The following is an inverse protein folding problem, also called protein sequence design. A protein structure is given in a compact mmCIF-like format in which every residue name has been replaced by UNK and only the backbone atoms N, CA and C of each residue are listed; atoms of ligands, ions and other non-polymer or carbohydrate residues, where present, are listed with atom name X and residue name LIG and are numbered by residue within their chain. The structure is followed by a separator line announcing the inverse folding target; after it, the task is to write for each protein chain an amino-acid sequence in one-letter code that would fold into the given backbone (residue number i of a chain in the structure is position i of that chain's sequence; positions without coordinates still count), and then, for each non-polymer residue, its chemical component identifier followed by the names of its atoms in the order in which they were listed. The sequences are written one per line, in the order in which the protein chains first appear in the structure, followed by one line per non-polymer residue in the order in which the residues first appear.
data_IF_071646393226
#
_entry.id   IF_071646393226
#
_cell.length_a   1.000
_cell.length_b   1.000
_cell.length_c   1.000
_cell.angle_alpha   90.00
_cell.angle_beta   90.00
_cell.angle_gamma   90.00
#
_symmetry.space_group_name_H-M   'P 1'
#
loop_
_entity.id
_entity.type
_entity.pdbx_description
1 polymer ?
#
# COMPACT_ATOMS: atom_id res chain seq x y z
N UNK A 1 -7.91 -5.57 2.29
CA UNK A 1 -8.88 -4.58 2.90
C UNK A 1 -8.16 -3.08 1.97
N UNK A 2 -8.44 -2.25 1.73
CA UNK A 2 -7.62 -1.20 0.57
C UNK A 2 -6.76 -0.30 1.41
N UNK A 3 -5.69 -0.13 0.95
CA UNK A 3 -4.64 0.73 1.73
C UNK A 3 -5.14 2.54 1.98
N UNK A 4 -4.79 2.95 2.86
CA UNK A 4 -5.33 4.24 2.93
C UNK A 4 -3.91 4.95 3.28
N UNK A 5 -3.11 6.19 2.67
CA UNK A 5 -2.87 6.89 2.39
C UNK A 5 -3.29 8.33 3.22
N UNK A 6 -2.65 9.17 3.40
CA UNK A 6 -3.24 10.16 4.37
C UNK A 6 -1.44 11.15 3.42
N UNK A 7 -1.54 12.62 2.72
CA UNK A 7 -0.43 13.04 2.85
C UNK A 7 -0.69 14.46 3.19
N UNK A 8 0.27 14.96 3.90
CA UNK A 8 0.44 15.96 4.46
C UNK A 8 2.15 16.56 3.91
N UNK A 9 1.09 18.20 2.77
CA UNK A 9 1.74 18.46 2.16
C UNK A 9 2.70 19.61 2.99
N UNK A 10 3.65 20.10 2.73
CA UNK A 10 4.34 21.61 4.03
C UNK A 10 5.43 22.25 2.73
N UNK A 11 5.39 23.64 3.05
CA UNK A 11 6.29 24.40 2.36
C UNK A 11 7.97 24.33 2.96
N UNK A 12 8.83 23.99 2.10
CA UNK A 12 10.26 23.67 1.90
C UNK A 12 11.30 24.45 2.24
N UNK A 13 12.12 24.49 2.93
CA UNK A 13 13.01 25.89 3.38
C UNK A 13 13.38 26.63 2.53
N UNK A 14 12.85 26.33 0.94
CA UNK A 14 13.43 27.03 -0.37
C UNK A 14 12.14 27.79 -0.75
N UNK A 15 11.47 27.69 -0.24
CA UNK A 15 9.92 28.44 -0.27
C UNK A 15 10.45 29.87 0.63
N UNK A 16 10.73 29.21 1.91
CA UNK A 16 10.81 30.49 2.68
C UNK A 16 12.11 31.25 2.71
N UNK A 17 12.97 31.22 1.76
CA UNK A 17 14.10 31.71 1.25
C UNK A 17 14.00 32.71 -0.05
N UNK A 18 13.30 31.51 -0.73
CA UNK A 18 13.43 32.50 -2.05
C UNK A 18 12.14 33.86 -1.58
N UNK A 19 10.51 33.60 -0.41
CA UNK A 19 10.09 34.82 -0.10
C UNK A 19 10.86 35.44 0.66
N UNK A 20 11.89 35.40 1.44
CA UNK A 20 12.67 36.17 2.05
C UNK A 20 13.25 36.97 1.37
N UNK A 21 13.86 36.56 0.26
CA UNK A 21 14.63 37.08 -0.37
C UNK A 21 14.08 38.12 -1.41
N UNK A 22 12.80 37.83 -1.61
CA UNK A 22 11.92 38.51 -2.67
C UNK A 22 11.70 39.89 -1.36
N UNK A 23 11.18 39.67 -0.85
CA UNK A 23 10.93 41.17 0.36
C UNK A 23 12.07 41.56 0.87
N UNK A 24 13.47 41.38 1.02
CA UNK A 24 14.28 42.07 1.20
C UNK A 24 14.69 43.00 -0.27
N UNK A 25 14.52 42.31 -1.68
CA UNK A 25 14.83 43.07 -2.70
C UNK A 25 14.12 44.18 -2.84
N UNK A 26 12.31 43.94 -2.46
CA UNK A 26 11.64 44.89 -2.42
C UNK A 26 11.83 46.11 -1.35
N UNK A 27 12.22 46.06 -0.04
CA UNK A 27 12.52 46.96 0.64
C UNK A 27 13.94 47.76 -0.20
N UNK A 28 14.91 47.00 -0.41
CA UNK A 28 16.19 47.72 -1.03
C UNK A 28 15.75 48.65 -2.30
N UNK A 29 14.74 48.23 -2.99
CA UNK A 29 14.06 48.65 -4.46
C UNK A 29 13.34 49.73 -3.88
N UNK A 30 12.62 49.95 -2.17
CA UNK A 30 12.14 51.18 -1.47
C UNK A 30 13.29 52.06 -1.48
N UNK A 31 14.35 51.76 -0.66
CA UNK A 31 14.93 52.23 0.15
C UNK A 31 16.16 53.39 -1.33
N UNK A 32 16.42 52.92 -2.46
CA UNK A 32 16.84 53.31 -3.73
C UNK A 32 16.10 54.04 -4.09
N UNK A 33 14.85 54.00 -4.25
CA UNK A 33 14.24 55.06 -5.09
C UNK A 33 14.21 56.25 -4.03
N UNK A 34 13.95 56.30 -2.58
CA UNK A 34 14.09 57.99 -1.82
C UNK A 34 15.56 57.89 -2.54
N UNK A 35 16.66 57.02 -2.04
CA UNK A 35 17.67 57.55 -2.00
C UNK A 35 18.18 58.66 -3.36
N UNK A 36 17.35 57.97 -3.82
CA UNK A 36 18.37 58.17 -5.83
C UNK A 36 17.60 59.59 -5.82
N UNK A 37 16.23 59.76 -5.38
CA UNK A 37 15.36 60.98 -5.42
C UNK A 37 16.01 62.38 -4.41
N UNK A 38 16.68 61.73 -3.22
CA UNK A 38 17.17 62.75 -2.21
C UNK A 38 18.60 63.25 -3.68
N UNK A 39 19.44 62.19 -4.00
CA UNK A 39 20.75 62.36 -4.66
C UNK A 39 20.36 63.18 -6.10
N UNK A 40 18.85 63.65 -6.49
CA UNK A 40 18.82 64.27 -7.62
C UNK A 40 19.34 63.17 -9.05
N UNK A 41 19.11 62.02 -8.88
CA UNK A 41 19.37 61.47 -10.12
C UNK A 41 18.44 61.24 -11.21
N UNK A 42 18.56 61.66 -12.60
CA UNK A 42 17.73 61.68 -13.36
C UNK A 42 16.59 60.53 -13.37
N UNK A 43 15.57 60.79 -13.45
CA UNK A 43 14.25 60.33 -13.45
C UNK A 43 13.98 58.70 -14.08
N UNK A 44 14.29 58.47 -15.46
CA UNK A 44 14.65 57.74 -16.26
C UNK A 44 15.50 56.72 -15.63
N UNK A 45 16.98 57.13 -15.00
CA UNK A 45 17.39 56.18 -13.94
C UNK A 45 17.00 55.38 -12.79
N UNK A 46 16.40 56.72 -12.28
CA UNK A 46 15.48 55.91 -11.27
C UNK A 46 14.39 54.86 -11.24
N UNK A 47 13.56 55.24 -12.62
CA UNK A 47 12.77 54.01 -13.02
C UNK A 47 13.28 52.97 -13.46
N UNK A 48 14.09 52.92 -14.30
CA UNK A 48 15.28 51.34 -14.63
C UNK A 48 15.58 50.81 -13.48
N UNK A 49 16.69 51.43 -12.72
CA UNK A 49 16.72 50.78 -11.12
C UNK A 49 15.88 49.89 -10.72
N UNK A 50 14.74 50.66 -10.43
CA UNK A 50 13.31 50.31 -8.91
C UNK A 50 12.75 49.27 -9.94
N UNK A 51 12.48 49.47 -11.64
CA UNK A 51 11.60 48.64 -12.38
C UNK A 51 12.79 46.85 -12.85
N UNK A 52 14.02 47.25 -12.86
CA UNK A 52 14.87 45.96 -12.38
C UNK A 52 14.47 45.22 -11.04
N UNK A 53 14.49 45.94 -9.75
CA UNK A 53 14.39 45.25 -8.55
C UNK A 53 13.21 44.96 -8.14
N UNK A 54 12.55 45.50 -8.80
CA UNK A 54 11.18 44.68 -8.19
C UNK A 54 10.85 43.87 -9.97
N UNK A 55 11.51 44.12 -10.67
CA UNK A 55 11.54 42.52 -11.73
C UNK A 55 12.20 41.30 -11.11
N UNK A 56 12.62 41.32 -10.44
CA UNK A 56 13.69 40.64 -9.85
C UNK A 56 13.13 40.12 -8.09
N UNK A 57 12.35 41.06 -7.31
CA UNK A 57 11.94 40.88 -6.64
C UNK A 57 10.77 39.56 -6.87
N UNK A 58 10.09 39.41 -7.95
CA UNK A 58 8.63 38.97 -8.28
C UNK A 58 9.58 37.57 -9.05
N UNK A 59 10.29 37.90 -9.53
CA UNK A 59 11.24 36.42 -9.85
C UNK A 59 11.23 35.58 -8.94
N UNK A 60 12.09 36.49 -8.24
CA UNK A 60 12.41 35.52 -6.92
C UNK A 60 11.28 34.71 -6.07
N UNK A 61 10.21 35.78 -6.22
CA UNK A 61 8.98 35.14 -5.55
C UNK A 61 8.27 33.84 -6.32
N UNK A 62 8.06 34.41 -7.74
CA UNK A 62 8.08 32.89 -8.55
C UNK A 62 8.75 32.14 -8.94
N UNK A 63 9.99 32.27 -8.34
CA UNK A 63 10.96 30.94 -8.81
C UNK A 63 10.39 29.97 -7.74
N UNK A 64 10.22 30.59 -6.49
CA UNK A 64 10.15 30.08 -4.77
C UNK A 64 8.49 29.65 -5.26
N UNK A 65 7.19 29.77 -5.95
CA UNK A 65 6.10 29.31 -6.07
C UNK A 65 6.38 28.07 -7.24
N UNK A 66 7.45 27.67 -8.12
CA UNK A 66 7.58 26.58 -9.38
C UNK A 66 7.82 25.58 -8.34
N UNK A 67 8.72 25.28 -7.29
CA UNK A 67 9.46 24.05 -6.79
C UNK A 67 8.01 23.09 -6.67
N UNK A 68 8.63 21.98 -6.14
CA UNK A 68 7.85 21.20 -5.92
C UNK A 68 7.32 21.17 -4.32
N UNK A 69 6.29 20.96 -3.97
CA UNK A 69 6.28 20.57 -2.25
C UNK A 69 6.33 19.38 -1.71
N UNK A 70 7.25 19.88 -0.64
CA UNK A 70 7.49 18.33 0.38
C UNK A 70 6.37 17.75 0.58
N UNK A 71 5.90 16.13 0.54
CA UNK A 71 5.12 16.07 1.28
C UNK A 71 5.36 14.94 2.40
N UNK A 72 4.74 15.07 3.41
CA UNK A 72 4.57 13.37 4.47
C UNK A 72 3.28 13.02 4.09
N UNK A 73 4.21 11.41 3.66
CA UNK A 73 3.25 10.33 3.21
C UNK A 73 3.13 9.33 4.55
N UNK A 74 2.10 9.08 4.91
CA UNK A 74 1.53 8.10 5.98
C UNK A 74 0.34 6.91 5.57
N UNK A 75 0.98 5.53 5.09
CA UNK A 75 -0.31 4.57 4.05
C UNK A 75 -0.07 3.65 5.44
N UNK A 76 -1.30 3.16 5.75
CA UNK A 76 -1.51 2.21 6.32
C UNK A 76 -2.45 1.12 5.41
N UNK A 77 -1.93 0.02 5.33
CA UNK A 77 -2.22 -1.46 5.00
C UNK A 77 -2.99 -2.52 5.84
N UNK A 78 -2.90 -3.26 5.36
CA UNK A 78 -3.88 -4.94 6.53
C UNK A 78 -2.54 -5.05 7.70
N UNK A 79 -1.39 -5.31 7.30
CA UNK A 79 -1.06 -5.59 8.07
C UNK A 79 0.70 -4.59 8.59
N UNK A 80 0.81 -3.45 7.61
CA UNK A 80 2.12 -3.17 7.79
C UNK A 80 2.10 -0.80 7.65
N UNK A 81 2.17 -0.41 7.93
CA UNK A 81 2.65 1.44 7.89
C UNK A 81 3.46 1.43 7.41
N UNK A 82 3.15 2.19 6.87
CA UNK A 82 4.75 2.64 5.25
C UNK A 82 4.91 4.45 6.06
N UNK A 83 5.46 5.10 6.66
CA UNK A 83 5.89 6.46 6.16
C UNK A 83 6.86 7.01 5.83
N UNK A 84 7.26 8.37 5.44
CA UNK A 84 8.07 8.79 4.69
C UNK A 84 8.34 10.22 4.11
N UNK A 85 9.12 10.91 3.56
CA UNK A 85 9.03 11.97 2.38
C UNK A 85 8.66 11.66 0.92
N UNK A 86 8.97 12.58 0.28
CA UNK A 86 9.51 12.54 -1.62
C UNK A 86 10.37 12.26 -1.67
N UNK A 87 11.30 12.54 -0.68
CA UNK A 87 13.05 12.60 -0.52
C UNK A 87 13.74 11.28 -0.24
N UNK A 88 12.67 10.52 0.83
CA UNK A 88 13.54 9.75 1.50
C UNK A 88 12.44 8.23 1.02
N UNK A 89 13.40 7.20 0.87
CA UNK A 89 12.92 5.83 0.88
C UNK A 89 11.97 5.56 2.10
N UNK A 90 10.50 5.18 1.81
CA UNK A 90 9.58 4.69 2.52
C UNK A 90 10.37 4.11 3.54
N UNK A 91 9.51 4.10 4.63
CA UNK A 91 9.98 3.27 5.83
C UNK A 91 8.41 2.19 6.39
N UNK A 92 8.91 1.20 6.22
CA UNK A 92 7.62 0.21 6.78
C UNK A 92 7.84 -0.39 8.08
N UNK A 93 6.96 -0.84 8.81
CA UNK A 93 7.13 -1.20 10.06
C UNK A 93 5.45 -1.75 9.77
N UNK A 94 5.82 -3.77 10.25
CA UNK A 94 4.38 -4.10 10.65
C UNK A 94 3.83 -3.58 11.47
N UNK A 95 2.41 -4.18 11.33
CA UNK A 95 1.25 -3.24 12.44
C UNK A 95 1.38 -4.37 13.86
N UNK A 96 1.94 -4.95 13.93
CA UNK A 96 2.05 -6.36 15.00
C UNK A 96 3.32 -5.75 15.71
N UNK A 97 4.18 -4.93 15.13
CA UNK A 97 5.39 -4.18 16.01
C UNK A 97 4.65 -3.24 16.69
N UNK A 98 3.44 -2.52 16.44
CA UNK A 98 3.15 -1.15 16.84
C UNK A 98 3.04 -1.58 18.50
N UNK A 99 3.82 -0.94 19.41
CA UNK A 99 3.32 -0.80 21.15
C UNK A 99 2.51 0.19 21.48
N UNK A 100 2.61 1.38 20.98
CA UNK A 100 1.85 2.40 21.23
C UNK A 100 2.01 3.44 19.96
N UNK A 101 0.34 3.91 20.19
CA UNK A 101 0.14 5.43 19.48
C UNK A 101 -0.51 6.60 20.37
N UNK A 102 -0.13 7.53 19.73
CA UNK A 102 -0.69 8.56 20.60
C UNK A 102 -0.77 9.99 19.55
N UNK A 103 -2.20 10.73 19.74
CA UNK A 103 -1.97 12.16 18.68
C UNK A 103 -1.30 12.87 19.33
N UNK A 104 -0.40 13.56 19.06
CA UNK A 104 0.07 15.31 19.48
C UNK A 104 -0.28 16.31 19.17
N UNK A 105 -0.44 17.48 19.85
CA UNK A 105 -1.15 18.28 19.57
C UNK A 105 0.00 19.67 18.32
N UNK A 106 -0.40 20.33 17.84
CA UNK A 106 0.36 20.79 16.87
C UNK A 106 1.77 20.93 16.85
N UNK A 107 2.99 20.53 15.95
CA UNK A 107 4.19 20.80 16.05
C UNK A 107 4.58 22.56 15.92
N UNK A 108 5.92 22.97 16.73
CA UNK A 108 5.70 24.40 17.05
C UNK A 108 7.07 24.38 15.65
N UNK A 109 7.52 23.47 15.10
CA UNK A 109 8.60 23.34 13.70
C UNK A 109 8.29 22.15 12.77
N UNK A 110 8.47 22.74 11.81
CA UNK A 110 8.75 21.69 10.63
C UNK A 110 10.01 21.33 10.88
N UNK A 111 10.25 20.23 10.91
CA UNK A 111 11.47 19.14 11.67
C UNK A 111 12.34 19.06 9.89
N UNK A 112 13.38 19.44 10.12
CA UNK A 112 14.16 19.38 8.81
C UNK A 112 14.22 17.51 7.98
N UNK A 113 13.69 16.92 8.57
CA UNK A 113 13.89 15.50 8.30
C UNK A 113 15.22 14.63 7.55
N UNK A 114 15.81 15.09 8.33
CA UNK A 114 17.41 14.66 7.98
C UNK A 114 17.82 14.90 8.98
N UNK A 115 19.52 14.22 8.76
CA UNK A 115 20.50 13.57 9.96
C UNK A 115 19.47 12.78 11.26
N UNK A 116 20.50 13.32 12.54
CA UNK A 116 19.73 12.40 13.88
C UNK A 116 18.65 12.90 14.37
N UNK A 117 17.58 13.49 13.34
CA UNK A 117 15.91 13.93 13.69
C UNK A 117 15.34 13.82 12.83
N UNK A 118 15.71 12.24 11.69
CA UNK A 118 15.68 11.44 10.86
C UNK A 118 13.64 11.23 11.11
N UNK A 119 13.68 10.80 12.28
CA UNK A 119 12.32 10.03 12.76
C UNK A 119 11.38 11.02 12.89
N UNK A 120 11.54 12.05 13.33
CA UNK A 120 10.46 13.48 13.74
C UNK A 120 10.04 13.89 12.13
N UNK A 121 9.14 13.52 11.54
CA UNK A 121 7.93 14.06 10.14
C UNK A 121 7.18 15.10 10.51
N UNK A 122 7.39 15.84 11.68
CA UNK A 122 6.39 16.83 12.10
C UNK A 122 6.27 18.67 11.00
N UNK A 123 5.67 19.21 10.59
CA UNK A 123 5.32 19.93 9.93
C UNK A 123 4.47 20.84 11.24
N UNK A 124 5.22 22.54 11.07
CA UNK A 124 4.73 23.12 11.60
C UNK A 124 2.88 23.50 11.43
N UNK A 125 2.55 23.93 12.99
CA UNK A 125 0.71 24.28 13.08
C UNK A 125 0.11 22.97 13.17
N UNK A 126 0.54 21.80 12.20
CA UNK A 126 -0.03 20.25 12.09
C UNK A 126 -0.10 19.71 13.02
N UNK A 127 -1.01 18.81 13.46
CA UNK A 127 -0.71 17.71 14.94
C UNK A 127 0.28 16.72 13.90
N UNK A 128 0.75 15.48 14.97
CA UNK A 128 1.20 14.57 14.32
C UNK A 128 0.89 13.39 15.37
N UNK A 129 1.36 12.24 14.62
CA UNK A 129 0.70 11.05 15.56
C UNK A 129 1.93 10.34 15.71
N UNK A 130 2.44 10.22 17.21
CA UNK A 130 3.50 9.61 17.98
C UNK A 130 3.50 8.29 17.42
N UNK A 131 4.17 7.40 17.05
CA UNK A 131 4.01 5.92 16.98
C UNK A 131 5.57 5.35 17.68
N UNK A 132 5.03 4.57 18.44
CA UNK A 132 6.18 3.40 18.81
C UNK A 132 6.14 2.32 18.88
N UNK A 133 7.27 1.71 17.70
CA UNK A 133 7.72 0.56 17.23
C UNK A 133 8.73 -0.61 17.78
N UNK A 134 8.06 -1.84 18.36
CA UNK A 134 9.15 -2.66 18.41
C UNK A 134 10.21 -3.30 17.60
N UNK A 135 11.55 -2.57 17.79
CA UNK A 135 12.77 -2.80 17.45
C UNK A 135 13.02 -4.51 17.03
N UNK A 136 12.97 -5.48 15.48
CA UNK A 136 13.05 -6.63 15.46
C UNK A 136 14.55 -6.89 14.76
N UNK A 137 15.14 -6.08 14.57
CA UNK A 137 16.99 -6.25 14.29
C UNK A 137 17.60 -5.54 14.87
N UNK A 138 19.22 -5.18 15.25
CA UNK A 138 19.56 -4.51 16.05
C UNK A 138 20.90 -3.77 14.93
N UNK A 139 20.76 -2.34 14.68
CA UNK A 139 21.45 -2.18 13.92
C UNK A 139 23.25 -2.81 13.56
N UNK A 140 23.41 -3.07 12.73
CA UNK A 140 24.72 -3.29 12.51
C UNK A 140 25.94 -2.25 12.95
N UNK A 141 26.67 -2.09 13.89
CA UNK A 141 27.70 -0.97 14.43
C UNK A 141 27.19 -0.62 15.60
N UNK A 142 26.10 -1.27 16.62
CA UNK A 142 26.64 -0.82 18.25
C UNK A 142 26.56 -2.01 18.70
N UNK A 143 27.33 -1.93 19.67
CA UNK A 143 27.45 -3.09 20.47
C UNK A 143 26.68 -4.24 21.21
N UNK A 144 26.50 -5.22 21.49
CA UNK A 144 25.92 -5.77 22.37
C UNK A 144 25.65 -5.59 23.63
N UNK A 145 24.95 -4.75 24.49
CA UNK A 145 24.29 -4.20 25.59
C UNK A 145 23.89 -3.49 25.67
N UNK A 146 23.17 -2.38 24.84
CA UNK A 146 21.84 -1.61 25.40
C UNK A 146 21.03 -2.00 25.01
N UNK A 147 19.99 -2.00 26.06
CA UNK A 147 18.75 -1.67 26.20
C UNK A 147 17.99 -1.32 24.67
N UNK A 148 17.57 -2.95 23.94
CA UNK A 148 16.66 -2.40 22.61
C UNK A 148 15.76 -1.22 23.19
N UNK A 149 15.84 0.14 23.13
CA UNK A 149 15.53 1.43 23.25
C UNK A 149 14.39 1.31 21.90
N UNK A 150 12.88 1.29 22.01
CA UNK A 150 11.79 1.17 21.05
C UNK A 150 12.17 2.57 19.54
N UNK A 151 11.78 2.13 18.45
CA UNK A 151 12.39 3.12 17.65
C UNK A 151 10.94 4.14 17.98
N UNK A 152 10.89 5.88 17.98
CA UNK A 152 9.89 6.47 17.90
C UNK A 152 9.89 7.04 16.99
N UNK A 153 8.78 7.52 16.24
CA UNK A 153 8.60 8.10 15.38
C UNK A 153 7.25 9.60 15.28
N UNK A 154 7.88 10.45 14.86
CA UNK A 154 6.60 11.52 14.75
C UNK A 154 6.36 11.70 13.23
N UNK A 155 4.93 11.72 13.04
CA UNK A 155 4.32 12.06 11.71
C UNK A 155 2.94 12.83 11.45
N UNK A 156 3.66 13.86 10.68
CA UNK A 156 2.56 14.95 10.71
C UNK A 156 1.14 14.40 9.87
N UNK A 157 -0.04 14.71 10.43
CA UNK A 157 -1.26 14.45 9.82
C UNK A 157 -2.51 15.86 9.76
N UNK A 158 -3.05 16.10 8.47
CA UNK A 158 -4.16 17.33 8.91
C UNK A 158 -5.23 16.74 9.06
N UNK A 159 -5.62 17.03 10.41
CA UNK A 159 -6.94 17.22 11.11
C UNK A 159 -8.01 17.94 10.29
N UNK A 160 -8.91 16.79 10.26
CA UNK A 160 -10.11 16.74 9.72
C UNK A 160 -10.19 16.08 8.33
N UNK A 161 -8.85 15.71 7.83
CA UNK A 161 -8.53 15.09 6.82
C UNK A 161 -9.44 13.54 6.73
N UNK A 162 -10.16 13.01 6.24
CA UNK A 162 -10.98 11.86 5.97
C UNK A 162 -10.00 10.93 5.87
N UNK A 163 -8.40 10.84 5.17
CA UNK A 163 -7.83 9.82 4.96
C UNK A 163 -7.20 9.69 6.33
N UNK A 164 -6.64 10.92 7.21
CA UNK A 164 -5.69 10.68 8.40
C UNK A 164 -6.88 9.71 9.66
N UNK A 165 -8.17 10.54 9.23
CA UNK A 165 -9.48 9.76 10.09
C UNK A 165 -9.36 7.98 10.34
N UNK A 166 -9.32 7.91 8.73
CA UNK A 166 -9.68 6.32 8.58
C UNK A 166 -8.11 5.67 8.64
N UNK A 167 -7.19 6.24 9.00
CA UNK A 167 -5.75 5.70 9.10
C UNK A 167 -5.92 5.74 10.60
N UNK A 168 -6.13 6.78 11.62
CA UNK A 168 -6.46 6.54 12.85
C UNK A 168 -7.62 5.28 13.72
N UNK A 169 -8.35 5.20 13.10
CA UNK A 169 -9.12 4.47 12.99
C UNK A 169 -8.61 2.60 13.20
N UNK A 170 -7.95 2.42 11.59
CA UNK A 170 -7.27 1.20 11.69
C UNK A 170 -6.03 1.13 12.94
N UNK A 171 -5.55 2.18 12.71
CA UNK A 171 -3.95 1.95 13.94
C UNK A 171 -5.17 1.49 15.19
N UNK A 172 -5.68 2.49 15.66
CA UNK A 172 -7.36 1.44 16.92
C UNK A 172 -7.58 -0.15 16.84
N UNK A 173 -7.93 -0.42 15.76
CA UNK A 173 -8.36 -1.76 15.38
C UNK A 173 -6.82 -2.63 16.46
N UNK A 174 -5.88 -2.20 15.89
CA UNK A 174 -4.56 -3.03 15.93
C UNK A 174 -3.97 -2.93 16.99
N UNK A 175 -3.75 -2.05 17.74
CA UNK A 175 -2.88 -0.89 18.89
C UNK A 175 -3.77 -1.53 20.23
N UNK A 176 -3.84 -2.54 20.96
CA UNK A 176 -4.24 -2.95 22.49
C UNK A 176 -4.16 -1.43 22.89
N UNK A 177 -5.21 -0.98 24.04
CA UNK A 177 -5.07 -0.01 24.39
C UNK A 177 -4.31 -0.16 25.87
N UNK A 178 -3.05 0.62 26.27
CA UNK A 178 -2.86 0.41 27.97
C UNK A 178 -3.05 1.91 28.43
N UNK A 179 -3.78 1.90 28.70
CA UNK A 179 -3.39 2.91 30.14
C UNK A 179 -3.26 4.01 29.99
N UNK A 180 -4.14 5.02 30.49
CA UNK A 180 -4.07 6.87 30.12
C UNK A 180 -3.42 6.45 31.81
N UNK A 181 -1.86 6.63 32.48
CA UNK A 181 -1.76 6.84 33.54
C UNK A 181 -2.12 7.72 34.15
N UNK A 182 -2.71 7.65 35.51
CA UNK A 182 -3.11 8.43 36.33
C UNK A 182 -2.82 9.70 36.49
N UNK A 183 -2.92 10.91 36.12
CA UNK A 183 -3.02 11.82 36.43
C UNK A 183 -2.95 11.79 37.98
N UNK A 184 -2.74 12.09 39.35
CA UNK A 184 -2.41 12.36 40.35
C UNK A 184 -3.15 13.31 41.28
N UNK A 185 -4.38 13.49 42.46
CA UNK A 185 -5.32 14.32 42.41
C UNK A 185 -4.48 15.81 42.98
N UNK A 186 -5.64 16.84 42.86
CA UNK A 186 -5.80 17.46 43.97
C UNK A 186 -7.11 18.09 43.66
N UNK A 187 -7.90 18.36 44.56
CA UNK A 187 -9.19 18.97 45.21
C UNK A 187 -9.91 19.78 44.40
N UNK A 188 -11.56 20.04 44.48
CA UNK A 188 -12.27 19.82 43.32
C UNK A 188 -12.70 21.36 43.92
N UNK A 189 -13.34 21.75 42.35
CA UNK A 189 -14.40 22.93 42.58
C UNK A 189 -15.57 22.55 41.73
N UNK A 190 -16.45 22.36 42.44
CA UNK A 190 -17.96 22.28 41.78
C UNK A 190 -18.75 23.12 41.26
N UNK A 191 -19.42 22.59 40.44
CA UNK A 191 -20.60 23.16 40.06
C UNK A 191 -21.62 22.52 38.35
N UNK A 192 -22.59 21.87 38.64
CA UNK A 192 -23.66 21.79 38.26
C UNK A 192 -23.75 21.75 36.55
N UNK A 193 -24.15 20.35 36.19
CA UNK A 193 -25.51 20.45 35.57
C UNK A 193 -25.61 20.42 34.59
N UNK A 194 -26.08 19.98 33.32
CA UNK A 194 -27.32 19.35 32.83
C UNK A 194 -27.33 18.15 31.82
N UNK A 195 -28.18 17.01 31.87
CA UNK A 195 -28.41 16.06 30.88
C UNK A 195 -29.25 16.51 29.88
N UNK A 196 -28.77 16.37 28.32
CA UNK A 196 -29.72 16.14 27.72
C UNK A 196 -29.65 15.65 26.57
N UNK A 197 -30.15 14.21 25.87
CA UNK A 197 -30.32 13.65 24.53
C UNK A 197 -32.04 13.29 24.23
N UNK A 198 -32.08 13.27 22.94
CA UNK A 198 -32.47 14.63 21.76
C UNK A 198 -33.35 14.34 21.19
N UNK A 199 -33.89 14.98 19.98
CA UNK A 199 -34.58 14.27 18.87
C UNK A 199 -34.26 14.50 17.49
N UNK A 200 -34.55 13.67 16.74
CA UNK A 200 -34.88 13.71 15.39
C UNK A 200 -34.11 14.37 14.09
N UNK A 201 -33.58 14.07 13.25
CA UNK A 201 -33.22 14.00 11.97
C UNK A 201 -33.47 12.85 11.35
N UNK A 202 -34.48 13.28 10.07
CA UNK A 202 -34.90 12.67 8.83
C UNK A 202 -34.20 12.21 7.86
N UNK A 203 -33.76 10.40 7.73
CA UNK A 203 -33.16 9.67 6.58
C UNK A 203 -33.21 9.62 5.35
N UNK A 204 -34.05 11.03 5.28
CA UNK A 204 -34.41 11.30 3.44
C UNK A 204 -33.95 12.05 2.42
N UNK A 205 -32.57 12.63 2.90
CA UNK A 205 -31.63 13.85 2.48
C UNK A 205 -30.23 13.28 2.00
N UNK A 206 -29.95 11.84 1.77
CA UNK A 206 -29.08 11.38 1.32
C UNK A 206 -28.45 11.72 -0.05
N UNK A 207 -28.62 11.80 -0.89
CA UNK A 207 -28.95 11.79 -2.13
C UNK A 207 -27.97 13.15 -2.47
N UNK A 208 -26.82 13.08 -2.32
CA UNK A 208 -25.92 13.90 -3.61
C UNK A 208 -24.47 13.87 -2.86
N UNK A 209 -23.79 12.97 -2.51
CA UNK A 209 -21.63 12.40 -2.16
C UNK A 209 -21.73 11.27 -3.19
N UNK A 210 -20.72 12.14 -4.15
CA UNK A 210 -19.59 11.13 -4.28
C UNK A 210 -18.57 12.18 -5.07
N UNK A 211 -17.38 12.02 -3.82
CA UNK A 211 -15.97 12.46 -3.67
C UNK A 211 -15.25 11.25 -3.84
N UNK A 212 -15.16 9.93 -5.04
CA UNK A 212 -14.80 9.06 -5.26
C UNK A 212 -13.31 9.84 -4.70
N UNK A 213 -12.78 8.66 -3.83
CA UNK A 213 -11.27 8.99 -3.48
C UNK A 213 -9.98 8.10 -4.55
N UNK A 214 -9.85 8.85 -6.01
CA UNK A 214 -9.63 8.12 -6.79
C UNK A 214 -8.06 7.58 -6.33
N UNK A 215 -7.49 6.18 -6.63
CA UNK A 215 -6.49 5.77 -6.99
C UNK A 215 -5.70 6.67 -8.11
N UNK A 216 -4.64 6.81 -7.64
CA UNK A 216 -3.87 7.38 -8.91
C UNK A 216 -3.70 6.90 -10.10
N UNK A 217 -4.21 7.85 -11.13
CA UNK A 217 -4.37 7.48 -12.78
C UNK A 217 -2.94 7.74 -13.34
N UNK A 218 -2.65 6.79 -14.14
CA UNK A 218 -1.77 6.94 -15.18
C UNK A 218 -2.09 8.23 -16.31
N UNK A 219 -3.48 8.56 -16.12
CA UNK A 219 -4.51 9.60 -17.39
C UNK A 219 -3.91 10.88 -16.60
N UNK A 220 -4.28 11.12 -15.06
CA UNK A 220 -3.89 11.73 -14.36
C UNK A 220 -2.36 12.55 -13.89
N UNK A 221 -1.20 11.54 -14.33
CA UNK A 221 0.22 11.98 -14.46
C UNK A 221 0.10 13.38 -14.71
N UNK A 222 0.85 13.56 -13.91
CA UNK A 222 1.79 15.14 -14.32
C UNK A 222 2.54 15.32 -15.17
N UNK A 223 3.93 14.21 -15.10
CA UNK A 223 4.91 14.08 -16.19
C UNK A 223 5.00 12.65 -16.99
N UNK A 224 5.64 12.20 -17.69
CA UNK A 224 5.66 10.93 -18.59
C UNK A 224 6.25 10.01 -17.36
N UNK A 225 7.49 10.42 -16.69
CA UNK A 225 8.27 9.86 -15.77
C UNK A 225 7.05 9.16 -14.48
N UNK A 226 6.43 10.28 -14.21
CA UNK A 226 5.17 9.35 -12.87
C UNK A 226 4.16 8.52 -13.97
N UNK A 227 3.98 8.60 -15.51
CA UNK A 227 3.35 7.67 -15.98
C UNK A 227 3.94 6.36 -15.82
N UNK A 228 5.12 6.33 -16.24
CA UNK A 228 6.08 5.27 -16.61
C UNK A 228 6.17 4.63 -15.01
N UNK A 229 6.24 5.32 -13.91
CA UNK A 229 6.33 4.67 -12.54
C UNK A 229 4.99 3.88 -12.41
N UNK A 230 3.82 4.55 -12.20
CA UNK A 230 2.50 4.23 -12.09
C UNK A 230 2.49 3.11 -13.02
N UNK A 231 3.12 2.99 -14.70
CA UNK A 231 2.62 1.25 -15.28
C UNK A 231 3.75 0.66 -14.47
N UNK A 232 5.01 0.63 -14.38
CA UNK A 232 5.74 -0.22 -13.87
C UNK A 232 5.15 -0.92 -12.28
N UNK A 233 4.57 0.22 -11.89
CA UNK A 233 3.98 -0.44 -10.64
C UNK A 233 2.34 -1.18 -10.45
N UNK A 234 1.76 -1.27 -11.89
CA UNK A 234 0.55 -2.05 -12.34
C UNK A 234 1.22 -3.19 -12.89
N UNK A 235 2.48 -2.85 -13.64
CA UNK A 235 3.21 -4.60 -14.10
C UNK A 235 3.80 -5.41 -12.96
N UNK A 236 4.35 -4.51 -11.70
CA UNK A 236 4.47 -5.42 -10.37
C UNK A 236 3.19 -6.24 -9.94
N UNK A 237 1.76 -5.33 -9.48
CA UNK A 237 0.72 -5.92 -9.40
C UNK A 237 0.08 -6.95 -10.21
N UNK A 238 0.69 -6.98 -11.42
CA UNK A 238 0.05 -7.94 -12.40
C UNK A 238 0.76 -9.64 -12.07
N UNK A 239 2.33 -9.49 -11.70
CA UNK A 239 2.92 -10.43 -11.36
C UNK A 239 3.07 -10.96 -10.26
N UNK A 240 2.36 -10.04 -9.37
CA UNK A 240 2.17 -10.72 -7.70
C UNK A 240 0.61 -11.40 -7.91
N UNK A 241 -0.31 -11.15 -8.99
CA UNK A 241 -1.41 -11.94 -8.87
C UNK A 241 -1.03 -13.24 -9.76
N UNK A 242 -0.17 -13.57 -10.86
CA UNK A 242 0.31 -14.21 -11.71
C UNK A 242 1.15 -15.28 -11.08
N UNK A 243 2.22 -14.89 -10.24
CA UNK A 243 2.57 -15.64 -9.10
C UNK A 243 1.69 -16.38 -7.55
N UNK A 244 0.57 -15.65 -7.28
CA UNK A 244 -0.36 -16.34 -6.32
C UNK A 244 -1.31 -17.93 -7.05
N UNK A 245 -2.01 -16.65 -8.65
CA UNK A 245 -2.38 -17.69 -9.47
C UNK A 245 -1.77 -18.80 -9.82
N UNK A 246 -0.51 -19.02 -9.93
CA UNK A 246 0.75 -19.73 -10.71
C UNK A 246 1.15 -20.97 -9.42
N UNK A 247 0.85 -21.01 -8.24
CA UNK A 247 0.90 -21.41 -6.52
C UNK A 247 -0.38 -22.70 -6.98
N UNK A 248 -1.20 -22.04 -7.26
CA UNK A 248 -2.71 -23.41 -7.33
C UNK A 248 -2.54 -23.72 -8.73
N UNK A 249 -1.81 -23.17 -10.31
CA UNK A 249 -1.62 -24.31 -11.31
C UNK A 249 -0.43 -25.40 -10.84
N UNK A 250 0.35 -25.19 -10.36
CA UNK A 250 1.65 -25.95 -10.31
C UNK A 250 1.14 -26.79 -9.21
N UNK A 251 0.81 -26.73 -8.21
CA UNK A 251 1.09 -27.52 -6.48
C UNK A 251 -0.56 -28.88 -7.23
N UNK A 252 0.07 -30.10 -7.18
CA UNK A 252 -1.29 -30.81 -6.88
C UNK A 252 -2.01 -30.72 -5.75
N UNK A 253 -1.57 -30.50 -4.31
CA UNK A 253 -1.90 -30.58 -3.38
C UNK A 253 -2.79 -28.90 -3.03
N UNK A 254 -2.76 -28.20 -3.62
CA UNK A 254 -3.45 -26.80 -3.82
C UNK A 254 -4.87 -27.63 -4.64
N UNK A 255 -4.47 -28.18 -6.13
CA UNK A 255 -5.92 -28.60 -6.52
C UNK A 255 -6.85 -29.37 -5.64
N UNK A 256 -5.85 -30.34 -5.45
CA UNK A 256 -6.56 -31.14 -4.50
C UNK A 256 -7.74 -30.56 -3.68
N UNK A 257 -7.18 -29.46 -2.74
CA UNK A 257 -7.82 -28.94 -1.47
C UNK A 257 -8.53 -28.43 -1.54
N UNK A 258 -8.29 -26.99 -3.27
CA UNK A 258 -9.54 -26.13 -3.58
C UNK A 258 -9.40 -25.88 -4.81
N UNK A 259 -10.15 -27.22 -5.53
CA UNK A 259 -10.01 -27.47 -7.05
C UNK A 259 -11.17 -25.92 -7.46
N UNK A 260 -12.00 -25.58 -6.75
CA UNK A 260 -12.68 -24.58 -7.16
C UNK A 260 -11.95 -23.24 -7.83
N UNK A 261 -10.76 -22.95 -7.15
CA UNK A 261 -9.51 -21.92 -7.86
C UNK A 261 -8.97 -21.76 -8.85
N UNK A 262 -9.22 -22.78 -9.51
CA UNK A 262 -8.91 -23.40 -10.91
C UNK A 262 -9.70 -23.77 -11.71
N UNK A 263 -10.86 -24.23 -11.32
CA UNK A 263 -12.25 -24.64 -12.60
C UNK A 263 -12.54 -23.74 -12.67
N UNK A 264 -12.43 -23.39 -14.28
CA UNK A 264 -13.66 -22.38 -15.18
C UNK A 264 -14.70 -22.51 -14.88
N UNK A 265 -15.76 -23.75 -14.85
CA UNK A 265 -17.06 -23.81 -14.23
C UNK A 265 -17.61 -22.86 -13.29
N UNK A 266 -16.54 -22.84 -11.95
CA UNK A 266 -16.68 -21.63 -10.97
C UNK A 266 -16.96 -20.44 -11.61
N UNK A 267 -18.27 -19.47 -11.85
CA UNK A 267 -18.74 -18.06 -11.91
C UNK A 267 -17.39 -17.25 -11.55
N UNK A 268 -16.60 -16.80 -10.31
CA UNK A 268 -15.88 -16.37 -9.68
C UNK A 268 -14.65 -16.49 -10.39
N UNK A 269 -13.89 -17.66 -10.94
CA UNK A 269 -13.05 -18.29 -11.41
C UNK A 269 -12.79 -18.05 -13.27
N UNK A 270 -13.95 -18.34 -13.91
CA UNK A 270 -14.39 -17.90 -14.94
C UNK A 270 -14.27 -16.06 -15.19
N UNK A 271 -14.73 -15.31 -14.18
CA UNK A 271 -14.39 -13.95 -13.81
C UNK A 271 -13.16 -13.35 -13.34
N UNK A 272 -12.60 -14.40 -13.35
CA UNK A 272 -10.99 -13.71 -12.64
C UNK A 272 -9.93 -14.29 -14.14
N UNK A 273 -10.32 -15.39 -15.23
CA UNK A 273 -9.85 -15.35 -16.04
C UNK A 273 -10.03 -14.47 -17.30
N UNK A 274 -11.56 -13.99 -17.57
CA UNK A 274 -11.77 -13.07 -18.16
C UNK A 274 -10.73 -11.41 -18.25
N UNK A 275 -10.40 -11.33 -16.69
CA UNK A 275 -9.84 -10.14 -16.16
C UNK A 275 -8.85 -10.40 -16.75
N UNK A 276 -7.99 -11.14 -16.27
CA UNK A 276 -6.33 -12.23 -16.78
C UNK A 276 -6.18 -11.92 -18.35
N UNK A 277 -7.12 -12.19 -18.87
CA UNK A 277 -6.99 -12.24 -20.53
C UNK A 277 -6.68 -10.81 -20.88
N UNK A 278 -8.01 -10.00 -20.45
CA UNK A 278 -7.75 -8.30 -20.71
C UNK A 278 -6.56 -7.43 -20.45
N UNK A 279 -6.34 -7.95 -18.98
CA UNK A 279 -5.04 -7.10 -18.53
C UNK A 279 -3.78 -7.67 -19.23
N UNK A 280 -3.63 -9.15 -19.72
CA UNK A 280 -2.84 -9.85 -20.49
C UNK A 280 -2.64 -9.33 -21.97
N UNK A 281 -3.66 -9.07 -22.63
CA UNK A 281 -4.00 -8.33 -24.13
C UNK A 281 -3.02 -7.14 -24.11
N UNK A 282 -3.04 -5.89 -22.91
CA UNK A 282 -2.83 -4.63 -22.96
C UNK A 282 -1.57 -4.73 -21.85
N UNK A 283 -0.96 -5.58 -21.63
CA UNK A 283 0.58 -5.41 -21.46
C UNK A 283 1.29 -5.65 -22.59
N UNK A 284 2.19 -4.77 -22.23
CA UNK A 284 3.75 -4.55 -22.96
C UNK A 284 5.08 -5.00 -22.24
N UNK A 285 5.76 -5.44 -22.92
CA UNK A 285 7.76 -5.31 -22.20
C UNK A 285 8.23 -3.84 -21.88
N UNK A 286 7.83 -2.83 -22.44
CA UNK A 286 8.27 -1.67 -21.65
C UNK A 286 7.14 -0.27 -21.41
N UNK A 287 7.01 0.66 -21.36
CA UNK A 287 6.50 1.82 -21.55
C UNK A 287 5.97 2.23 -22.93
N UNK A 288 4.48 2.00 -23.21
CA UNK A 288 4.34 1.90 -24.57
C UNK A 288 4.75 3.81 -25.08
N UNK A 289 4.62 4.52 -23.89
CA UNK A 289 4.75 6.08 -24.62
C UNK A 289 2.98 6.86 -24.93
N UNK A 290 2.34 5.67 -24.90
CA UNK A 290 0.61 6.33 -24.54
C UNK A 290 0.05 5.62 -23.53
N UNK A 291 0.00 7.22 -22.99
CA UNK A 291 -0.77 7.10 -21.66
C UNK A 291 -2.15 6.72 -21.57
N UNK A 292 -2.98 6.90 -22.70
CA UNK A 292 -4.16 6.02 -22.57
C UNK A 292 -4.08 4.59 -22.54
N UNK A 293 -3.37 4.09 -23.51
CA UNK A 293 -2.64 2.69 -23.36
C UNK A 293 -2.42 2.51 -22.37
N UNK A 294 -1.68 2.64 -21.54
CA UNK A 294 -0.88 2.70 -20.20
C UNK A 294 -1.96 2.83 -18.77
N UNK A 295 -2.81 3.60 -18.85
CA UNK A 295 -4.12 3.48 -18.05
C UNK A 295 -4.76 2.49 -18.48
N UNK A 296 -5.39 2.50 -19.24
CA UNK A 296 -6.62 1.58 -19.79
C UNK A 296 -5.66 0.02 -19.07
N UNK A 297 -4.31 -0.33 -19.06
CA UNK A 297 -3.85 -1.68 -18.69
C UNK A 297 -3.51 -1.19 -17.03
N UNK A 298 -3.41 -0.21 -16.08
CA UNK A 298 -3.33 -0.13 -15.45
C UNK A 298 -5.00 -0.17 -14.47
N UNK A 299 -5.73 0.42 -15.06
CA UNK A 299 -7.42 -0.48 -14.79
C UNK A 299 -7.83 -1.65 -14.59
N UNK A 300 -7.14 -2.36 -15.93
CA UNK A 300 -7.40 -3.38 -16.06
C UNK A 300 -7.04 -4.58 -14.86
N UNK A 301 -5.68 -4.38 -14.83
CA UNK A 301 -4.68 -4.38 -13.86
C UNK A 301 -5.32 -4.36 -12.38
N UNK A 302 -5.98 -3.63 -12.07
CA UNK A 302 -6.72 -2.89 -11.09
C UNK A 302 -7.83 -3.72 -10.84
N UNK A 303 -8.97 -4.40 -12.04
CA UNK A 303 -9.59 -5.12 -12.46
C UNK A 303 -9.24 -6.65 -11.91
N UNK A 304 -8.42 -7.06 -12.57
CA UNK A 304 -7.78 -8.10 -12.40
C UNK A 304 -7.67 -8.76 -10.91
N UNK A 305 -6.80 -7.68 -10.17
CA UNK A 305 -6.85 -8.53 -8.63
C UNK A 305 -8.04 -8.29 -7.66
N UNK A 306 -9.19 -7.26 -8.26
CA UNK A 306 -10.12 -7.49 -7.40
C UNK A 306 -11.20 -8.92 -7.80
N UNK A 307 -10.77 -9.41 -9.06
CA UNK A 307 -11.40 -10.95 -9.80
C UNK A 307 -10.60 -11.82 -9.07
N UNK A 308 -9.28 -11.48 -8.54
CA UNK A 308 -8.41 -12.51 -7.91
C UNK A 308 -8.75 -12.62 -6.87
N UNK A 309 -8.89 -11.67 -5.92
CA UNK A 309 -9.35 -11.90 -4.62
C UNK A 309 -10.44 -12.35 -4.61
N UNK A 310 -11.64 -12.17 -5.25
CA UNK A 310 -12.91 -12.38 -5.27
C UNK A 310 -12.91 -14.36 -5.68
N UNK A 311 -12.52 -14.49 -6.57
CA UNK A 311 -11.66 -16.11 -6.85
C UNK A 311 -11.49 -16.64 -5.55
N UNK A 312 -10.05 -16.64 -5.27
CA UNK A 312 -9.22 -17.31 -3.98
C UNK A 312 -9.77 -17.31 -2.84
N UNK A 313 -10.88 -16.18 -2.45
CA UNK A 313 -11.99 -16.12 -1.52
C UNK A 313 -13.26 -17.67 -1.08
N UNK A 314 -13.63 -17.35 -2.83
CA UNK A 314 -14.59 -18.24 -2.66
C UNK A 314 -14.35 -19.33 -2.95
N UNK A 315 -13.00 -19.58 -3.85
CA UNK A 315 -12.53 -21.01 -4.24
C UNK A 315 -11.97 -21.91 -2.64
N UNK A 316 -11.79 -21.01 -1.81
CA UNK A 316 -11.13 -21.48 -0.46
C UNK A 316 -12.41 -21.93 0.52
N UNK A 317 -13.09 -21.20 0.48
CA UNK A 317 -14.56 -21.10 1.15
C UNK A 317 -15.28 -22.16 1.22
N UNK A 318 -15.75 -22.48 -0.27
CA UNK A 318 -15.94 -24.01 -0.64
C UNK A 318 -14.97 -25.12 -1.25
N UNK A 319 -13.94 -24.90 -1.21
CA UNK A 319 -12.97 -26.31 -1.74
C UNK A 319 -13.55 -26.71 -2.27
N UNK A 320 -14.32 -28.19 -2.26
CA UNK A 320 -14.63 -29.01 -3.09
C UNK A 320 -15.84 -29.22 -2.79
N UNK A 321 -16.74 -28.14 -2.15
CA UNK A 321 -18.03 -28.14 -1.83
C UNK A 321 -19.25 -28.01 -3.08
N UNK A 322 -18.85 -27.94 -4.18
CA UNK A 322 -20.07 -27.64 -5.09
C UNK A 322 -19.80 -28.89 -6.28
N UNK A 323 -19.29 -30.12 -5.97
CA UNK A 323 -18.84 -31.35 -6.72
C UNK A 323 -20.16 -32.08 -6.01
N UNK A 324 -20.35 -33.08 -6.11
CA UNK A 324 -21.04 -34.33 -5.68
C UNK A 324 -20.49 -35.09 -4.44
N UNK A 325 -21.55 -35.86 -3.14
CA UNK A 325 -20.81 -35.81 -2.18
C UNK A 325 -19.51 -37.51 -2.77
N UNK A 326 -20.17 -38.05 -3.18
CA UNK A 326 -18.81 -39.17 -4.00
C UNK A 326 -17.56 -38.82 -4.45
N UNK A 327 -18.03 -37.31 -5.01
CA UNK A 327 -16.15 -36.56 -5.67
C UNK A 327 -15.72 -36.21 -4.84
N UNK A 328 -16.33 -35.34 -3.89
CA UNK A 328 -15.90 -34.65 -2.47
C UNK A 328 -14.89 -35.83 -1.57
N UNK A 329 -15.49 -37.22 -0.95
CA UNK A 329 -14.82 -37.52 -0.58
C UNK A 329 -13.67 -38.77 -1.51
N UNK A 330 -13.44 -38.38 -3.01
CA UNK A 330 -12.80 -39.46 -3.73
C UNK A 330 -11.95 -37.95 -3.77
N UNK A 331 -11.90 -36.65 -3.69
CA UNK A 331 -10.51 -35.56 -3.50
C UNK A 331 -10.13 -35.59 -2.46
N UNK A 332 -11.22 -35.81 -0.53
CA UNK A 332 -10.44 -35.81 0.40
C UNK A 332 -9.55 -37.15 0.46
N UNK A 333 -10.30 -37.82 -0.09
CA UNK A 333 -9.11 -39.34 -0.02
C UNK A 333 -7.87 -39.39 -0.90
N UNK A 334 -7.79 -38.50 -1.95
CA UNK A 334 -6.19 -38.49 -3.06
C UNK A 334 -5.38 -37.37 -1.92
N UNK A 335 -6.29 -35.93 -1.37
CA UNK A 335 -5.29 -35.55 -0.67
C UNK A 335 -4.90 -36.24 0.36
N UNK A 336 -5.23 -37.41 0.68
CA UNK A 336 -4.98 -38.22 2.63
C UNK A 336 -3.48 -39.12 1.24
N UNK A 337 -4.06 -39.65 0.84
CA UNK A 337 -2.76 -40.28 0.35
C UNK A 337 -1.45 -39.49 -0.74
N UNK A 338 -1.77 -38.36 -1.31
CA UNK A 338 -1.22 -37.66 -1.67
C UNK A 338 0.02 -37.10 -0.22
N UNK A 339 -0.43 -36.97 0.97
CA UNK A 339 0.34 -36.25 1.90
C UNK A 339 0.69 -36.97 2.80
N UNK A 340 0.61 -38.36 2.51
CA UNK A 340 1.32 -39.79 2.92
C UNK A 340 2.18 -40.41 1.79
N UNK A 341 2.23 -39.99 1.01
CA UNK A 341 3.18 -40.01 -0.47
C UNK A 341 4.58 -39.05 -0.40
N UNK A 342 3.95 -38.03 0.56
CA UNK A 342 5.00 -36.76 0.84
C UNK A 342 5.36 -37.53 2.22
N UNK A 343 4.99 -37.59 3.09
CA UNK A 343 5.52 -38.21 4.77
C UNK A 343 6.47 -39.58 4.40
N UNK A 344 6.25 -40.29 3.23
CA UNK A 344 6.75 -41.72 3.21
C UNK A 344 8.00 -41.33 2.66
N UNK A 345 9.11 -42.32 3.38
CA UNK A 345 10.68 -42.45 2.78
C UNK A 345 10.82 -43.40 2.30
N UNK A 346 10.18 -44.55 1.80
CA UNK A 346 10.16 -45.47 1.07
C UNK A 346 9.50 -45.24 -0.20
N UNK A 347 10.30 -45.23 -1.78
CA UNK A 347 10.03 -45.07 -2.93
C UNK A 347 8.62 -45.91 -3.67
N UNK A 348 9.13 -46.96 -3.09
CA UNK A 348 7.23 -48.12 -3.82
C UNK A 348 6.45 -47.49 -3.06
N UNK A 349 6.57 -47.32 -2.13
CA UNK A 349 5.04 -46.68 -1.17
C UNK A 349 5.01 -45.51 -1.54
N UNK A 350 5.94 -44.50 -2.06
CA UNK A 350 5.91 -43.01 -3.00
C UNK A 350 4.79 -43.27 -4.10
N UNK A 351 5.53 -44.32 -4.78
CA UNK A 351 4.78 -44.66 -5.67
C UNK A 351 3.31 -45.36 -6.40
N UNK A 352 2.82 -45.73 -5.24
CA UNK A 352 1.96 -46.80 -5.17
C UNK A 352 0.87 -45.28 -4.66
N UNK A 353 1.07 -44.70 -4.18
CA UNK A 353 0.39 -43.24 -3.07
C UNK A 353 0.07 -42.46 -4.63
N UNK A 354 0.85 -41.87 -4.85
CA UNK A 354 0.99 -41.14 -5.90
C UNK A 354 0.08 -41.25 -7.38
N UNK A 355 0.35 -42.91 -7.79
CA UNK A 355 -0.05 -43.48 -8.99
C UNK A 355 -1.56 -43.57 -9.03
N UNK A 356 -2.19 -43.65 -6.89
CA UNK A 356 -3.90 -43.92 -6.61
C UNK A 356 -4.21 -42.21 -6.64
N UNK A 357 -3.53 -41.81 -6.43
CA UNK A 357 -4.01 -39.81 -6.39
C UNK A 357 -4.08 -39.73 -8.12
N UNK A 358 -3.19 -39.90 -8.70
CA UNK A 358 -3.53 -39.71 -10.47
C UNK A 358 -4.73 -40.63 -10.77
N UNK A 359 -4.73 -41.35 -10.60
CA UNK A 359 -6.05 -42.91 -11.10
C UNK A 359 -7.27 -41.83 -11.18
N UNK A 360 -7.42 -41.14 -9.78
CA UNK A 360 -8.71 -40.53 -8.45
C UNK A 360 -8.97 -39.48 -9.96
N UNK A 361 -7.88 -38.86 -9.83
CA UNK A 361 -7.82 -37.17 -10.74
C UNK A 361 -8.09 -37.41 -11.96
N UNK A 362 -7.57 -38.49 -12.69
CA UNK A 362 -8.10 -38.77 -13.99
C UNK A 362 -9.62 -39.15 -14.29
N UNK A 363 -9.61 -40.32 -13.61
CA UNK A 363 -11.06 -40.31 -13.49
C UNK A 363 -12.43 -39.38 -13.37
N UNK A 364 -12.03 -38.34 -12.55
CA UNK A 364 -12.90 -37.60 -11.89
C UNK A 364 -12.91 -36.23 -13.49
N UNK A 365 -11.43 -36.32 -14.39
CA UNK A 365 -11.37 -35.32 -15.38
C UNK A 365 -11.94 -35.77 -16.36
N UNK A 366 -12.30 -37.39 -16.60
CA UNK A 366 -12.67 -37.77 -17.80
C UNK A 366 -13.94 -38.45 -17.57
N UNK A 367 -14.64 -37.86 -16.75
CA UNK A 367 -15.93 -37.80 -16.13
C UNK A 367 -16.82 -36.53 -16.62
N UNK A 368 -15.73 -35.54 -17.11
CA UNK A 368 -15.89 -34.12 -16.19
C UNK A 368 -16.52 -33.35 -15.30
N UNK A 369 -16.30 -33.96 -14.50
CA UNK A 369 -16.64 -33.27 -12.98
C UNK A 369 -15.27 -32.54 -12.61
N UNK A 370 -14.47 -32.63 -12.58
CA UNK A 370 -13.58 -32.11 -12.49
C UNK A 370 -12.67 -31.62 -13.63
N UNK A 371 -11.86 -30.28 -13.72
CA UNK A 371 -11.22 -29.26 -14.46
C UNK A 371 -10.02 -28.73 -14.36
N UNK A 372 -8.98 -29.96 -14.12
CA UNK A 372 -7.78 -29.91 -13.38
C UNK A 372 -6.74 -28.77 -14.26
N UNK A 373 -6.14 -27.93 -14.36
CA UNK A 373 -4.95 -27.28 -14.81
C UNK A 373 -3.90 -28.55 -15.23
N UNK A 374 -3.19 -28.63 -16.73
CA UNK A 374 -2.50 -29.63 -17.76
C UNK A 374 -1.27 -29.32 -16.81
N UNK A 375 -0.73 -28.26 -16.35
CA UNK A 375 0.37 -28.39 -15.61
C UNK A 375 0.57 -29.05 -14.32
N UNK A 376 -1.04 -29.04 -13.33
CA UNK A 376 -0.59 -29.89 -12.17
C UNK A 376 -1.01 -31.31 -12.34
N UNK A 377 -2.08 -32.13 -13.40
CA UNK A 377 -1.93 -33.72 -14.08
C UNK A 377 -0.57 -34.09 -14.47
N UNK A 378 -0.09 -32.78 -15.24
CA UNK A 378 1.58 -33.44 -16.11
C UNK A 378 2.52 -33.30 -14.83
N UNK A 379 2.56 -32.66 -13.30
CA UNK A 379 3.36 -32.87 -12.46
C UNK A 379 3.19 -33.76 -11.47
N UNK A 380 1.95 -34.21 -11.22
CA UNK A 380 1.12 -35.68 -10.42
C UNK A 380 1.99 -36.81 -11.20
N UNK A 381 1.82 -36.54 -12.82
CA UNK A 381 2.85 -37.54 -13.35
C UNK A 381 4.23 -38.08 -13.46
N UNK A 382 4.69 -36.61 -13.28
CA UNK A 382 6.21 -36.96 -13.17
C UNK A 382 6.45 -37.17 -11.59
N UNK A 383 5.93 -36.86 -10.79
CA UNK A 383 6.00 -37.40 -9.39
C UNK A 383 5.78 -39.03 -9.26
N UNK A 384 4.94 -39.39 -9.88
CA UNK A 384 4.73 -40.95 -10.06
C UNK A 384 5.81 -41.69 -10.47
N UNK A 385 6.41 -40.85 -11.88
CA UNK A 385 7.56 -41.41 -12.49
C UNK A 385 8.23 -41.28 -11.92
N UNK A 386 8.90 -40.51 -11.05
CA UNK A 386 10.04 -40.11 -10.18
C UNK A 386 10.51 -40.92 -8.72
N UNK A 387 9.23 -41.41 -8.45
CA UNK A 387 9.32 -42.55 -6.86
C UNK A 387 8.94 -43.92 -7.85
N UNK A 388 8.61 -44.21 -8.65
CA UNK A 388 8.96 -45.73 -9.35
C UNK A 388 10.46 -45.98 -10.35
N UNK A 389 11.18 -45.04 -10.73
CA UNK A 389 12.44 -44.62 -10.83
C UNK A 389 13.18 -45.02 -9.89
N UNK A 390 12.53 -44.64 -8.88
CA UNK A 390 13.43 -44.34 -7.12
C UNK A 390 13.34 -45.67 -6.92
N UNK A 391 12.34 -46.29 -6.70
CA UNK A 391 12.14 -47.95 -6.53
C UNK A 391 12.88 -48.77 -6.83
N UNK A 392 12.60 -49.25 -8.46
CA UNK A 392 13.82 -49.54 -9.37
C UNK A 392 15.06 -49.97 -8.96
N UNK A 393 16.08 -48.53 -8.90
CA UNK A 393 16.98 -48.39 -8.44
C UNK A 393 17.40 -48.90 -7.16
N UNK A 394 16.84 -48.75 -6.29
CA UNK A 394 17.17 -49.87 -4.76
C UNK A 394 16.81 -50.97 -4.55
N UNK A 395 15.96 -51.92 -5.26
CA UNK A 395 15.76 -53.26 -5.49
C UNK A 395 16.88 -54.04 -6.30
#
# INVERSE_FOLDING_TARGET
MVPVTCRTEYLTGRHHISAGAAWIVMMVAMIALVGLNIAGVDGLLISAVVAGLLALSLFAAAYGRLGERGAVLLTVDDDTVYFGNEDRTLVSYPLSALRSFAIGGPADDTSPMTGRRAQHLTVFGQKYLKLTFAREQPRAGTGADEDLDPDFWRVAIIEGDPAASAVIDRLLVHAPQRVSTEKKAAPPKEKASVATVPPDHDPSNDEHSPVDLRRPRIADAGSDEAAERLWEEATRRHDEVLSAYGSYELDPALLLKYPAVTDVTVDQTQTFHLALDEATALRTDSYPGNRGRADAYQQSVAALRRAWIACEKHGRRIGAGYLEPADQNALDTALKLYNHAEASSTPAEQATYYGRVRDIVTTMTDRGVLHPPEAAVAELSAVTRRALEAGKSNA
#
